data_IF_366761455231
#
_entry.id   IF_366761455231
#
_cell.length_a   1.000
_cell.length_b   1.000
_cell.length_c   1.000
_cell.angle_alpha   90.00
_cell.angle_beta   90.00
_cell.angle_gamma   90.00
#
_symmetry.space_group_name_H-M   'P 1'
#
loop_
_entity.id
_entity.type
_entity.pdbx_description
1 polymer ?
#
# COMPACT_ATOMS: atom_id res chain seq x y z
N UNK A 1 -18.76 27.87 3.38
CA UNK A 1 -17.72 27.77 1.69
C UNK A 1 -19.16 27.70 1.11
N UNK A 2 -18.66 27.75 -0.17
CA UNK A 2 -19.07 28.09 -1.46
C UNK A 2 -18.95 26.29 -1.69
N UNK A 3 -19.54 25.80 -3.21
CA UNK A 3 -19.02 24.82 -3.51
C UNK A 3 -18.16 24.96 -4.33
N UNK A 4 -18.09 25.85 -4.86
CA UNK A 4 -16.95 26.28 -5.57
C UNK A 4 -15.80 26.41 -4.79
N UNK A 5 -15.59 27.17 -3.76
CA UNK A 5 -14.32 27.11 -2.33
C UNK A 5 -14.34 25.90 -2.15
N UNK A 6 -15.21 24.87 -2.16
CA UNK A 6 -14.56 23.61 -1.49
C UNK A 6 -14.11 22.92 -2.67
N UNK A 7 -14.07 22.98 -4.12
CA UNK A 7 -13.38 22.22 -5.26
C UNK A 7 -12.56 22.77 -5.50
N UNK A 8 -11.77 24.40 -5.45
CA UNK A 8 -10.70 25.16 -5.07
C UNK A 8 -9.96 23.96 -4.28
N UNK A 9 -9.98 24.25 -2.78
CA UNK A 9 -9.18 23.96 -2.43
C UNK A 9 -8.91 22.27 -2.11
N UNK A 10 -10.11 21.31 -2.75
CA UNK A 10 -9.53 19.73 -3.52
C UNK A 10 -8.72 20.02 -4.57
N UNK A 11 -8.99 20.77 -5.77
CA UNK A 11 -7.89 21.00 -6.23
C UNK A 11 -6.36 21.46 -5.99
N UNK A 12 -6.23 22.42 -5.32
CA UNK A 12 -5.00 23.05 -4.61
C UNK A 12 -4.31 21.87 -3.84
N UNK A 13 -5.24 20.91 -2.60
CA UNK A 13 -4.92 19.74 -1.91
C UNK A 13 -4.40 18.31 -2.93
N UNK A 14 -5.29 18.76 -4.25
CA UNK A 14 -4.22 17.21 -4.94
C UNK A 14 -3.09 17.61 -5.77
N UNK A 15 -3.33 18.67 -5.81
CA UNK A 15 -2.10 19.43 -6.66
C UNK A 15 -0.74 19.38 -5.84
N UNK A 16 -0.94 19.68 -4.07
CA UNK A 16 -0.11 19.30 -3.33
C UNK A 16 0.75 17.81 -2.98
N UNK A 17 -0.51 17.13 -2.80
CA UNK A 17 -0.35 15.76 -2.91
C UNK A 17 0.56 15.02 -3.99
N UNK A 18 0.54 15.16 -5.03
CA UNK A 18 1.40 14.67 -6.25
C UNK A 18 2.48 15.02 -6.24
N UNK A 19 2.73 16.88 -5.95
CA UNK A 19 4.45 16.88 -5.52
C UNK A 19 4.99 16.73 -4.68
N UNK A 20 4.13 16.42 -3.26
CA UNK A 20 4.54 15.47 -2.17
C UNK A 20 5.05 14.14 -2.68
N UNK A 21 4.08 12.95 -3.59
CA UNK A 21 4.89 12.09 -3.29
C UNK A 21 5.63 12.07 -4.46
N UNK A 22 5.33 12.97 -5.82
CA UNK A 22 6.88 12.85 -6.38
C UNK A 22 8.14 13.34 -6.14
N UNK A 23 8.09 13.99 -4.57
CA UNK A 23 9.31 14.43 -4.39
C UNK A 23 9.70 13.31 -3.02
N UNK A 24 9.14 12.49 -3.06
CA UNK A 24 9.45 11.36 -1.81
C UNK A 24 8.31 11.95 -0.31
N UNK A 25 7.63 12.66 -0.52
CA UNK A 25 7.69 13.70 1.16
C UNK A 25 6.49 13.40 1.42
N UNK A 26 6.44 12.46 2.38
CA UNK A 26 5.29 11.05 2.49
C UNK A 26 4.25 11.71 3.87
N UNK A 27 5.27 12.45 4.40
CA UNK A 27 4.94 13.56 5.87
C UNK A 27 4.01 14.35 4.93
N UNK A 28 4.40 15.29 4.45
CA UNK A 28 3.52 16.23 3.63
C UNK A 28 2.26 15.80 2.66
N UNK A 29 2.09 14.77 2.26
CA UNK A 29 1.44 13.65 1.41
C UNK A 29 0.52 13.33 2.21
N UNK A 30 0.74 12.49 2.96
CA UNK A 30 0.11 12.48 3.85
C UNK A 30 -1.33 13.42 4.78
N UNK A 31 -0.21 14.38 5.09
CA UNK A 31 -0.91 15.69 5.95
C UNK A 31 -1.94 16.31 4.79
N UNK A 32 -1.57 16.24 3.76
CA UNK A 32 -2.52 16.94 2.71
C UNK A 32 -3.55 16.32 2.26
N UNK A 33 -3.80 15.20 1.82
CA UNK A 33 -4.61 14.02 2.13
C UNK A 33 -5.88 14.01 3.04
N UNK A 34 -5.39 13.99 4.52
CA UNK A 34 -6.29 14.05 5.49
C UNK A 34 -6.82 15.78 5.59
N UNK A 35 -6.05 16.23 5.01
CA UNK A 35 -6.78 17.69 5.06
C UNK A 35 -7.73 18.08 3.82
N UNK A 36 -7.44 17.04 2.72
CA UNK A 36 -8.53 16.73 1.58
C UNK A 36 -9.89 15.94 1.96
N UNK A 37 -9.13 15.24 2.73
CA UNK A 37 -10.65 13.90 3.23
C UNK A 37 -11.58 14.85 3.86
N UNK A 38 -11.15 15.67 5.12
CA UNK A 38 -12.71 16.58 5.37
C UNK A 38 -13.18 17.72 4.50
N UNK A 39 -12.36 17.83 3.84
CA UNK A 39 -13.15 18.93 2.25
C UNK A 39 -14.46 17.67 1.69
N UNK A 40 -13.72 16.84 1.38
CA UNK A 40 -14.96 15.58 0.70
C UNK A 40 -15.68 15.23 1.27
N UNK A 41 -15.37 15.27 2.76
CA UNK A 41 -16.79 14.77 3.56
C UNK A 41 -17.86 16.11 3.83
N UNK A 42 -16.97 17.41 3.54
CA UNK A 42 -18.32 18.43 3.61
C UNK A 42 -18.96 18.45 2.54
N UNK A 43 -18.67 17.62 1.20
CA UNK A 43 -19.54 17.81 0.25
C UNK A 43 -20.81 17.37 0.29
N UNK A 44 -22.27 17.77 0.53
CA UNK A 44 -23.31 17.50 0.32
C UNK A 44 -23.12 16.33 -0.68
N UNK A 45 -24.56 15.55 -1.18
CA UNK A 45 -24.57 14.21 -2.40
C UNK A 45 -25.24 15.13 -3.27
N UNK A 46 -25.97 16.26 -3.11
CA UNK A 46 -26.66 16.55 -4.39
C UNK A 46 -26.20 17.87 -4.54
N UNK A 47 -24.98 17.47 -5.66
CA UNK A 47 -23.89 19.19 -5.76
C UNK A 47 -24.74 18.97 -7.64
N UNK A 48 -24.31 20.59 -7.91
CA UNK A 48 -24.35 20.85 -9.33
C UNK A 48 -23.40 19.70 -10.03
N UNK A 49 -23.83 19.52 -11.59
CA UNK A 49 -22.97 18.63 -12.29
C UNK A 49 -21.48 18.93 -12.53
N UNK A 50 -20.85 20.73 -12.49
CA UNK A 50 -20.10 21.19 -12.57
C UNK A 50 -18.90 20.49 -11.44
N UNK A 51 -19.33 20.33 -10.10
CA UNK A 51 -18.93 20.03 -9.06
C UNK A 51 -18.65 18.61 -8.96
N UNK A 52 -19.35 17.54 -9.88
CA UNK A 52 -19.38 16.01 -10.22
C UNK A 52 -18.53 15.88 -10.84
N UNK A 53 -18.15 16.92 -12.34
CA UNK A 53 -17.08 16.77 -13.38
C UNK A 53 -15.97 17.18 -12.74
N UNK A 54 -15.76 18.09 -11.65
CA UNK A 54 -14.37 18.32 -11.15
C UNK A 54 -14.11 17.09 -10.02
N UNK A 55 -14.66 16.53 -9.86
CA UNK A 55 -13.97 15.23 -8.70
C UNK A 55 -14.16 14.38 -9.65
N UNK A 56 -14.34 13.89 -10.64
CA UNK A 56 -14.47 12.92 -11.93
C UNK A 56 -12.86 13.44 -12.48
N UNK A 57 -12.72 14.44 -12.55
CA UNK A 57 -10.80 14.75 -13.43
C UNK A 57 -10.12 14.87 -12.00
N UNK A 58 -10.36 15.27 -11.03
CA UNK A 58 -9.69 14.69 -9.59
C UNK A 58 -9.15 13.26 -9.43
N UNK A 59 -10.64 12.69 -9.97
CA UNK A 59 -10.18 11.20 -9.50
C UNK A 59 -9.27 10.32 -10.19
N UNK A 60 -8.40 11.13 -12.06
CA UNK A 60 -7.90 10.75 -12.81
C UNK A 60 -6.56 11.29 -12.18
N UNK A 61 -6.31 12.22 -11.35
CA UNK A 61 -5.27 12.46 -11.09
C UNK A 61 -4.74 11.77 -9.58
N UNK A 62 -6.16 11.22 -8.80
CA UNK A 62 -5.43 10.10 -7.64
C UNK A 62 -5.09 8.44 -8.13
N UNK A 63 -5.65 8.33 -9.12
CA UNK A 63 -4.93 7.23 -10.12
C UNK A 63 -3.31 7.13 -10.77
N UNK A 64 -3.26 8.75 -10.93
CA UNK A 64 -1.62 8.77 -11.14
C UNK A 64 -0.65 9.32 -9.73
N UNK A 65 -1.32 9.48 -8.57
CA UNK A 65 -0.63 9.80 -7.80
C UNK A 65 -0.58 8.03 -6.92
N UNK A 66 -1.88 7.38 -7.11
CA UNK A 66 -1.28 6.19 -6.54
C UNK A 66 -0.32 4.70 -7.32
N UNK A 67 -0.33 5.37 -8.55
CA UNK A 67 0.82 4.43 -9.93
C UNK A 67 2.33 4.97 -9.04
N UNK A 68 2.37 6.57 -8.77
CA UNK A 68 3.78 7.32 -8.74
C UNK A 68 4.07 6.74 -7.16
N UNK A 69 3.33 6.61 -6.12
CA UNK A 69 3.57 6.26 -4.72
C UNK A 69 4.15 4.58 -5.20
N UNK A 70 3.10 3.51 -5.62
CA UNK A 70 3.37 2.31 -5.88
C UNK A 70 4.96 2.01 -6.60
N UNK A 71 5.02 2.70 -7.62
CA UNK A 71 6.81 2.62 -7.55
C UNK A 71 7.96 3.37 -7.07
N UNK A 72 7.44 4.02 -5.91
CA UNK A 72 8.30 4.66 -5.11
C UNK A 72 8.88 3.59 -4.26
N UNK A 73 7.74 3.01 -4.11
CA UNK A 73 7.64 2.23 -2.58
C UNK A 73 8.54 0.58 -3.34
N UNK A 74 8.08 0.09 -4.69
CA UNK A 74 8.69 -1.02 -4.83
C UNK A 74 10.13 -0.96 -5.12
N UNK A 75 10.76 0.39 -5.56
CA UNK A 75 11.89 1.00 -5.55
C UNK A 75 12.64 0.58 -4.25
N UNK A 76 11.95 1.77 -3.18
CA UNK A 76 12.76 1.64 -2.09
C UNK A 76 12.82 0.57 -1.15
N UNK A 77 11.84 -0.78 -1.24
CA UNK A 77 11.48 -2.09 -0.98
C UNK A 77 12.95 -2.97 -1.82
N UNK A 78 13.41 -2.59 -3.19
CA UNK A 78 14.19 -3.69 -3.75
C UNK A 78 15.71 -3.15 -3.25
N UNK A 79 15.74 -1.65 -3.24
CA UNK A 79 16.75 -0.97 -2.64
C UNK A 79 16.63 -1.47 -1.25
N UNK A 80 16.11 -1.63 -0.17
CA UNK A 80 16.35 -2.11 1.03
C UNK A 80 16.73 -3.46 1.29
N UNK A 81 16.16 -4.28 0.35
CA UNK A 81 16.57 -5.58 0.33
C UNK A 81 18.11 -6.01 -0.07
N UNK A 82 18.37 -5.03 -0.86
CA UNK A 82 19.70 -5.41 -1.28
C UNK A 82 21.05 -4.50 -0.39
N UNK A 83 20.45 -3.61 0.06
CA UNK A 83 21.57 -2.97 1.37
C UNK A 83 21.29 -4.09 2.51
N UNK A 84 20.48 -4.86 2.84
CA UNK A 84 20.14 -5.96 3.98
C UNK A 84 21.20 -7.05 3.00
N UNK A 85 21.31 -7.81 1.86
CA UNK A 85 21.97 -8.36 1.37
C UNK A 85 23.63 -8.24 1.54
N UNK A 86 23.68 -7.01 1.22
CA UNK A 86 25.33 -6.43 0.96
C UNK A 86 25.85 -6.45 2.78
N UNK A 87 24.94 -5.79 3.64
CA UNK A 87 25.14 -6.03 5.38
C UNK A 87 25.20 -7.58 5.63
N UNK A 88 24.84 -8.26 4.97
CA UNK A 88 25.17 -9.83 5.57
C UNK A 88 23.71 -10.15 6.49
N UNK A 89 23.01 -9.51 6.42
CA UNK A 89 22.03 -9.61 7.53
C UNK A 89 20.26 -10.04 6.58
N UNK A 90 20.77 -9.92 5.79
CA UNK A 90 20.01 -10.78 4.56
C UNK A 90 19.45 -12.56 4.90
N UNK A 91 18.10 -13.20 4.72
CA UNK A 91 18.18 -14.83 5.46
C UNK A 91 19.21 -15.20 4.43
N UNK A 92 20.10 -16.10 5.01
CA UNK A 92 21.25 -16.73 4.16
C UNK A 92 19.95 -17.63 3.08
N UNK A 93 20.27 -18.21 2.44
CA UNK A 93 19.02 -19.19 1.43
C UNK A 93 19.54 -20.85 1.79
N UNK A 94 18.24 -21.17 2.56
CA UNK A 94 18.59 -22.68 2.53
C UNK A 94 19.64 -23.39 1.77
N UNK A 95 20.64 -24.22 2.55
CA UNK A 95 21.83 -24.53 1.67
C UNK A 95 21.39 -25.58 1.11
N UNK A 96 21.85 -25.78 -0.51
CA UNK A 96 21.87 -26.72 -0.90
C UNK A 96 22.01 -28.22 -0.34
N UNK A 97 20.80 -28.73 0.30
CA UNK A 97 21.06 -30.17 0.77
C UNK A 97 20.19 -29.85 2.46
N UNK A 98 19.84 -28.85 2.71
CA UNK A 98 18.81 -29.21 3.92
C UNK A 98 17.67 -29.60 3.75
N UNK A 99 17.29 -29.28 2.11
CA UNK A 99 16.22 -30.30 1.78
C UNK A 99 16.25 -31.99 1.87
N UNK A 100 17.65 -32.33 1.69
CA UNK A 100 17.90 -33.49 1.50
C UNK A 100 18.04 -34.12 3.06
N UNK A 101 18.42 -33.84 3.93
CA UNK A 101 17.99 -33.99 5.39
C UNK A 101 16.92 -33.85 5.95
N UNK A 102 15.85 -33.07 5.36
CA UNK A 102 14.26 -33.03 6.26
C UNK A 102 13.76 -34.44 5.73
N UNK A 103 14.31 -34.95 4.22
CA UNK A 103 13.38 -35.57 3.89
C UNK A 103 14.23 -37.08 4.81
N UNK A 104 15.00 -36.91 5.19
CA UNK A 104 15.41 -38.27 5.43
C UNK A 104 15.12 -38.84 7.15
N UNK A 105 14.72 -37.52 7.98
CA UNK A 105 13.88 -37.84 9.07
C UNK A 105 12.23 -38.44 9.23
N UNK A 106 12.34 -39.83 9.25
CA UNK A 106 10.97 -40.77 9.61
C UNK A 106 10.19 -40.46 10.71
N UNK A 107 10.43 -39.31 11.73
CA UNK A 107 9.85 -39.34 13.24
C UNK A 107 8.70 -38.62 13.12
N UNK A 108 8.34 -37.61 11.76
CA UNK A 108 7.69 -36.86 11.36
C UNK A 108 5.97 -37.08 11.05
N UNK A 109 6.52 -38.46 10.44
CA UNK A 109 5.23 -38.48 10.32
C UNK A 109 4.45 -39.33 11.10
N UNK A 110 4.80 -39.92 12.08
CA UNK A 110 4.33 -40.66 13.24
C UNK A 110 3.50 -39.82 13.90
N UNK A 111 3.79 -37.96 13.81
CA UNK A 111 3.41 -37.51 14.73
C UNK A 111 1.75 -36.98 14.28
N UNK A 112 1.79 -36.77 12.96
CA UNK A 112 0.53 -36.30 12.10
C UNK A 112 -0.87 -37.00 12.38
N UNK A 113 -0.77 -38.69 12.14
CA UNK A 113 -1.59 -39.48 12.27
C UNK A 113 -2.36 -39.74 13.13
N UNK A 114 -2.09 -39.32 14.10
CA UNK A 114 -3.13 -39.92 15.82
C UNK A 114 -3.71 -38.80 16.46
N UNK A 115 -3.69 -37.61 15.15
CA UNK A 115 -4.81 -35.94 15.71
C UNK A 115 -5.84 -35.98 14.98
N UNK A 116 -6.40 -37.44 13.82
CA UNK A 116 -7.41 -37.26 12.94
C UNK A 116 -8.07 -38.84 12.96
N UNK A 117 -8.13 -39.62 14.18
CA UNK A 117 -9.24 -39.96 14.05
C UNK A 117 -10.58 -39.69 14.74
N UNK A 118 -11.68 -39.80 13.81
CA UNK A 118 -12.90 -39.48 14.54
C UNK A 118 -13.25 -41.08 15.39
N UNK A 119 -13.85 -41.20 16.59
CA UNK A 119 -14.94 -41.66 17.28
C UNK A 119 -16.14 -41.80 16.76
N UNK A 120 -16.44 -43.14 16.14
CA UNK A 120 -18.25 -43.21 15.59
C UNK A 120 -18.18 -44.20 16.77
N UNK A 121 -19.10 -43.89 17.16
CA UNK A 121 -20.14 -44.65 18.46
C UNK A 121 -21.23 -45.26 17.39
#
# INVERSE_FOLDING_TARGET
>A
MTPLQIIRSLESLTNAIEVAVASADWSEAVRAAETRSAFLMALSPDQPDEVHTAIGRMREIDIRISITARETLETLVSEGRKALREAGLAPRPPSPGADVMAARSPSWRASISRRFAPHMH
#
